data_IF_825599961906
#
_entry.id   IF_825599961906
#
_cell.length_a   1.000
_cell.length_b   1.000
_cell.length_c   1.000
_cell.angle_alpha   90.00
_cell.angle_beta   90.00
_cell.angle_gamma   90.00
#
_symmetry.space_group_name_H-M   'P 1'
#
loop_
_entity.id
_entity.type
_entity.pdbx_description
1 polymer ?
#
# COMPACT_ATOMS: atom_id res chain seq x y z
N UNK A 1 35.83 -0.79 -33.08
CA UNK A 1 35.56 -1.99 -32.00
C UNK A 1 36.41 -1.94 -30.99
N UNK A 2 35.48 -1.18 -29.75
CA UNK A 2 36.46 -1.29 -28.87
C UNK A 2 35.06 -1.60 -27.76
N UNK A 3 34.68 -2.95 -27.13
CA UNK A 3 34.04 -3.19 -25.73
C UNK A 3 34.98 -2.76 -24.52
N UNK A 4 35.35 -2.26 -23.77
CA UNK A 4 35.54 -2.00 -22.43
C UNK A 4 34.34 -1.25 -21.86
N UNK A 5 33.28 -0.99 -21.53
CA UNK A 5 32.55 -0.18 -21.10
C UNK A 5 32.00 -0.75 -19.71
N UNK A 6 32.89 -0.76 -18.29
CA UNK A 6 32.36 -1.12 -17.01
C UNK A 6 30.57 -0.69 -16.96
N UNK A 7 30.57 -1.94 -15.53
CA UNK A 7 29.06 -1.64 -15.20
C UNK A 7 28.78 -0.29 -14.64
N UNK A 8 27.85 0.25 -15.80
CA UNK A 8 27.11 1.52 -14.49
C UNK A 8 26.87 1.23 -13.07
N UNK A 9 27.58 2.11 -12.45
CA UNK A 9 27.26 1.81 -11.01
C UNK A 9 25.34 1.34 -10.51
N UNK A 10 25.22 0.53 -9.91
CA UNK A 10 23.81 0.51 -9.80
C UNK A 10 23.27 1.91 -9.09
N UNK A 11 22.14 2.17 -9.71
CA UNK A 11 21.64 3.46 -8.94
C UNK A 11 21.78 3.80 -6.97
N UNK A 12 22.33 4.93 -6.77
CA UNK A 12 22.58 5.01 -5.42
C UNK A 12 21.07 4.77 -4.47
N UNK A 13 21.43 4.20 -3.62
CA UNK A 13 20.22 3.18 -2.98
C UNK A 13 19.26 4.50 -2.78
N UNK A 14 18.25 4.03 -2.79
CA UNK A 14 17.00 5.59 -1.86
C UNK A 14 17.14 5.69 -1.23
N UNK A 15 16.57 6.43 -0.63
CA UNK A 15 16.77 6.34 0.87
C UNK A 15 15.58 6.28 1.80
N UNK A 16 16.00 4.91 2.50
CA UNK A 16 14.79 4.12 2.81
C UNK A 16 13.68 4.58 3.99
N UNK A 17 12.89 4.52 4.53
CA UNK A 17 12.26 5.10 5.70
C UNK A 17 12.55 4.14 6.72
N UNK A 18 13.59 5.03 7.68
CA UNK A 18 13.93 4.53 8.58
C UNK A 18 12.83 4.48 9.49
N UNK A 19 13.48 2.54 10.46
CA UNK A 19 12.17 2.43 11.31
C UNK A 19 11.08 3.42 12.33
N UNK A 20 12.38 4.31 12.68
CA UNK A 20 11.09 5.40 13.57
C UNK A 20 10.50 6.00 13.04
N UNK A 21 10.13 6.56 11.08
CA UNK A 21 9.73 7.05 10.46
C UNK A 21 8.28 5.79 10.04
N UNK A 22 8.02 4.90 10.93
CA UNK A 22 7.11 3.81 10.93
C UNK A 22 5.98 3.94 12.07
N UNK A 23 5.19 4.62 11.72
CA UNK A 23 4.14 4.66 12.73
C UNK A 23 3.25 2.90 12.43
N UNK A 24 3.44 1.93 13.46
CA UNK A 24 2.71 1.16 13.87
C UNK A 24 0.90 0.65 14.98
N UNK A 25 0.20 1.15 14.08
CA UNK A 25 -1.38 0.25 15.02
C UNK A 25 -1.30 -1.01 15.64
N UNK A 26 -1.62 -1.14 16.52
CA UNK A 26 -2.14 -2.71 17.24
C UNK A 26 -3.70 -2.44 17.04
N UNK A 27 -4.08 -3.53 16.81
CA UNK A 27 -5.42 -4.24 17.50
C UNK A 27 -5.49 -5.00 18.07
N UNK A 28 -6.19 -5.26 19.39
CA UNK A 28 -7.15 -5.86 19.98
C UNK A 28 -8.13 -6.63 19.07
N UNK A 29 -8.17 -8.12 19.04
CA UNK A 29 -9.42 -8.69 18.68
C UNK A 29 -9.44 -10.04 19.92
N UNK A 30 -10.54 -9.54 20.06
CA UNK A 30 -11.49 -11.32 21.16
C UNK A 30 -11.95 -12.00 19.94
N UNK A 31 -12.04 -13.06 20.26
CA UNK A 31 -12.66 -14.15 19.07
C UNK A 31 -14.22 -13.88 18.83
N UNK A 32 -14.51 -13.64 17.72
CA UNK A 32 -15.90 -13.75 17.41
C UNK A 32 -16.56 -15.46 17.60
N UNK A 33 -17.51 -15.23 19.30
CA UNK A 33 -18.29 -16.08 19.54
C UNK A 33 -19.29 -16.54 18.42
N UNK A 34 -18.85 -17.69 17.98
CA UNK A 34 -19.90 -18.25 16.89
C UNK A 34 -21.32 -18.02 17.24
N UNK A 35 -22.63 -17.76 16.65
CA UNK A 35 -24.18 -17.84 17.10
C UNK A 35 -24.35 -19.36 16.53
N UNK A 36 -25.03 -20.66 17.60
CA UNK A 36 -25.12 -21.45 17.41
C UNK A 36 -24.87 -22.65 18.63
N UNK A 37 -24.71 -22.78 19.50
CA UNK A 37 -24.26 -23.74 20.67
C UNK A 37 -25.09 -23.25 21.70
N UNK A 38 -26.07 -24.31 21.46
CA UNK A 38 -27.54 -24.41 22.74
C UNK A 38 -26.63 -24.33 23.85
N UNK A 39 -27.11 -23.81 24.90
CA UNK A 39 -26.92 -24.07 26.52
C UNK A 39 -27.42 -25.65 26.68
N UNK A 40 -26.71 -26.77 27.31
CA UNK A 40 -27.33 -27.79 27.99
C UNK A 40 -27.08 -27.41 29.48
N UNK A 41 -28.04 -27.10 30.23
CA UNK A 41 -27.87 -26.80 31.66
C UNK A 41 -27.86 -28.45 32.24
N UNK A 42 -27.36 -29.49 33.39
CA UNK A 42 -26.73 -28.59 34.34
C UNK A 42 -26.21 -29.95 35.05
N UNK A 43 -25.18 -30.23 35.62
CA UNK A 43 -25.06 -30.89 36.65
C UNK A 43 -23.74 -30.94 37.89
N UNK A 44 -23.38 -30.14 38.91
CA UNK A 44 -22.48 -30.18 39.60
C UNK A 44 -20.99 -30.92 39.54
N UNK A 45 -20.32 -30.11 39.74
CA UNK A 45 -19.38 -29.70 41.08
C UNK A 45 -18.61 -28.71 40.92
N UNK A 46 -18.16 -28.15 42.28
CA UNK A 46 -17.59 -27.20 43.25
C UNK A 46 -16.86 -26.32 42.39
N UNK A 47 -16.91 -25.31 42.89
CA UNK A 47 -15.99 -24.16 42.51
C UNK A 47 -14.62 -23.65 42.89
N UNK A 48 -13.74 -24.46 42.31
CA UNK A 48 -12.16 -23.63 42.57
C UNK A 48 -11.97 -22.09 42.10
N UNK A 49 -11.29 -20.99 43.51
CA UNK A 49 -11.20 -19.97 43.17
C UNK A 49 -9.44 -19.78 43.05
N UNK A 50 -9.75 -19.80 41.37
CA UNK A 50 -7.94 -20.05 41.13
C UNK A 50 -7.47 -19.36 39.50
N UNK A 51 -8.27 -18.60 38.91
CA UNK A 51 -8.05 -18.44 37.80
C UNK A 51 -7.84 -17.41 37.28
N UNK A 52 -6.53 -16.34 37.47
CA UNK A 52 -6.78 -15.15 37.35
C UNK A 52 -7.20 -14.97 35.74
N UNK A 53 -8.45 -14.65 35.34
CA UNK A 53 -8.21 -14.19 33.54
C UNK A 53 -7.15 -13.59 33.20
N UNK A 54 -6.59 -14.70 32.36
CA UNK A 54 -5.27 -13.87 31.38
C UNK A 54 -6.18 -13.18 30.53
N UNK A 55 -5.50 -11.77 30.73
CA UNK A 55 -5.60 -10.55 29.89
C UNK A 55 -5.33 -11.31 28.45
N UNK A 56 -6.42 -11.54 27.72
CA UNK A 56 -5.96 -11.47 26.00
C UNK A 56 -4.72 -10.72 25.84
N UNK A 57 -4.12 -11.74 24.71
CA UNK A 57 -2.84 -11.35 24.42
C UNK A 57 -3.68 -10.52 23.20
N UNK A 58 -2.69 -9.10 23.68
CA UNK A 58 -2.86 -8.43 22.22
C UNK A 58 -1.95 -8.99 21.40
N UNK A 59 -2.33 -8.73 20.12
CA UNK A 59 -1.24 -9.45 18.71
C UNK A 59 -0.36 -7.82 18.54
N UNK A 60 0.80 -8.08 19.06
CA UNK A 60 1.92 -7.30 19.40
C UNK A 60 2.47 -7.05 17.43
N UNK A 61 1.47 -7.40 16.48
CA UNK A 61 1.72 -6.95 15.15
C UNK A 61 1.38 -6.52 14.83
N UNK A 62 1.84 -5.32 14.29
CA UNK A 62 1.03 -3.62 13.80
C UNK A 62 -0.18 -4.04 12.52
N UNK A 63 -1.31 -3.51 12.88
CA UNK A 63 -2.18 -3.93 11.87
C UNK A 63 -2.54 -2.76 10.20
N UNK A 64 -1.63 -1.45 10.98
CA UNK A 64 -1.37 -0.38 9.84
C UNK A 64 0.19 0.20 10.37
N UNK A 65 0.46 0.51 9.27
CA UNK A 65 1.77 1.23 9.14
C UNK A 65 1.80 2.28 8.14
N UNK A 66 1.95 3.42 8.96
CA UNK A 66 1.29 5.03 8.52
C UNK A 66 2.91 5.61 8.38
N UNK A 67 2.68 6.39 7.65
CA UNK A 67 4.51 6.68 6.98
C UNK A 67 4.19 7.83 7.90
N UNK A 68 5.21 8.56 8.30
CA UNK A 68 5.64 10.06 9.10
C UNK A 68 6.39 10.62 8.28
N UNK A 69 5.96 11.90 7.18
CA UNK A 69 6.06 12.55 6.23
C UNK A 69 4.87 13.06 5.22
N UNK A 70 4.25 11.65 5.15
CA UNK A 70 3.31 11.46 4.33
C UNK A 70 1.82 12.49 5.14
N UNK A 71 2.43 12.09 6.14
CA UNK A 71 1.51 12.42 7.31
C UNK A 71 1.46 13.50 7.95
N UNK A 72 2.36 15.04 7.19
CA UNK A 72 2.80 16.14 7.32
C UNK A 72 1.51 17.55 6.62
N UNK A 73 0.44 17.65 8.10
CA UNK A 73 -0.58 18.86 7.76
C UNK A 73 -1.96 17.86 7.71
N UNK A 74 -2.71 18.13 7.01
CA UNK A 74 -4.15 17.70 6.74
C UNK A 74 -4.28 16.15 6.26
N UNK A 75 -2.68 15.72 5.50
CA UNK A 75 -2.78 14.42 4.50
C UNK A 75 -2.38 13.14 5.66
N UNK A 76 -3.04 12.22 5.56
CA UNK A 76 -2.35 11.01 6.42
C UNK A 76 -2.46 9.71 5.03
N UNK A 77 -1.51 8.51 5.35
CA UNK A 77 -1.99 7.34 4.60
C UNK A 77 -0.55 6.80 4.90
N UNK A 78 -0.62 5.88 4.81
CA UNK A 78 0.00 4.19 4.81
C UNK A 78 -0.56 3.22 3.87
N UNK A 79 -0.42 1.57 4.97
CA UNK A 79 -0.47 0.45 4.13
C UNK A 79 -1.28 -0.52 5.19
N UNK A 80 -1.95 -1.37 4.93
CA UNK A 80 -2.31 -2.25 6.02
C UNK A 80 -1.58 -3.45 6.21
N UNK A 81 -1.81 -4.40 7.04
CA UNK A 81 -0.54 -5.61 6.34
C UNK A 81 -1.75 -6.66 6.77
N UNK A 82 -1.28 -8.05 6.83
CA UNK A 82 -2.03 -9.13 6.47
C UNK A 82 -2.85 -8.88 8.07
N UNK A 83 -2.25 -8.85 9.33
CA UNK A 83 -3.33 -8.70 10.63
C UNK A 83 -4.52 -8.43 10.73
N UNK A 84 -5.40 -8.80 10.81
CA UNK A 84 -6.88 -8.75 11.44
C UNK A 84 -7.21 -8.58 9.85
N UNK A 85 -7.03 -8.66 8.21
CA UNK A 85 -7.22 -8.32 7.52
C UNK A 85 -7.80 -9.82 6.50
N UNK A 86 -8.71 -9.82 5.79
CA UNK A 86 -9.47 -11.08 5.37
C UNK A 86 -8.82 -11.12 4.58
N UNK A 87 -8.28 -12.88 3.94
CA UNK A 87 -8.11 -13.49 3.20
C UNK A 87 -8.80 -12.90 1.56
N UNK A 88 -8.51 -13.40 0.30
CA UNK A 88 -9.37 -14.13 -0.55
C UNK A 88 -9.75 -15.32 -0.05
N UNK A 89 -11.43 -15.84 -0.47
CA UNK A 89 -11.75 -16.82 0.11
C UNK A 89 -11.20 -18.29 -0.75
N UNK A 90 -11.28 -19.08 -0.15
CA UNK A 90 -10.89 -20.44 -0.52
C UNK A 90 -11.34 -20.97 -2.41
N UNK A 91 -12.84 -20.02 -2.63
CA UNK A 91 -12.90 -19.80 -3.94
C UNK A 91 -12.65 -18.82 -4.80
N UNK A 92 -11.56 -18.01 -4.30
CA UNK A 92 -11.16 -16.80 -5.50
C UNK A 92 -12.46 -16.02 -5.23
N UNK A 93 -13.24 -15.72 -3.84
CA UNK A 93 -13.85 -14.45 -3.51
C UNK A 93 -13.23 -13.21 -2.86
N UNK A 94 -11.86 -12.74 -4.04
CA UNK A 94 -11.03 -11.49 -4.31
C UNK A 94 -11.87 -10.37 -3.67
N UNK A 95 -13.38 -10.25 -4.13
CA UNK A 95 -13.49 -9.20 -4.38
C UNK A 95 -14.57 -8.71 -3.13
N UNK A 96 -15.28 -10.08 -2.33
CA UNK A 96 -15.83 -9.75 -1.09
C UNK A 96 -14.55 -9.85 0.25
N UNK A 97 -13.66 -10.24 0.28
CA UNK A 97 -12.26 -10.06 1.03
C UNK A 97 -12.12 -8.49 0.76
N UNK A 98 -11.67 -7.69 -0.60
CA UNK A 98 -11.94 -6.71 -0.86
C UNK A 98 -12.44 -5.85 -0.20
N UNK A 99 -14.10 -5.93 -0.22
CA UNK A 99 -15.07 -5.45 0.42
C UNK A 99 -14.91 -5.22 2.43
N UNK A 100 -14.79 -6.29 2.23
CA UNK A 100 -14.75 -6.71 3.60
C UNK A 100 -13.22 -5.85 4.46
N UNK A 101 -12.12 -5.92 3.81
CA UNK A 101 -10.72 -5.05 4.01
C UNK A 101 -11.24 -3.43 4.40
N UNK A 102 -11.87 -2.56 3.12
CA UNK A 102 -12.11 -1.67 3.11
C UNK A 102 -12.82 -0.96 4.31
N UNK A 103 -14.23 -2.18 4.73
CA UNK A 103 -14.47 -1.73 5.68
C UNK A 103 -14.13 -1.77 7.22
N UNK A 104 -13.22 -2.62 7.14
CA UNK A 104 -12.43 -2.84 8.44
C UNK A 104 -11.58 -1.55 8.27
N UNK A 105 -10.69 -1.42 7.37
CA UNK A 105 -9.74 -0.23 6.94
C UNK A 105 -10.51 1.32 7.79
N UNK A 106 -11.69 1.61 7.19
CA UNK A 106 -12.62 2.64 7.36
C UNK A 106 -12.92 2.87 8.70
N UNK A 107 -13.21 1.75 9.77
CA UNK A 107 -12.98 1.78 10.87
C UNK A 107 -11.81 1.85 11.86
N UNK A 108 -11.02 1.39 11.18
CA UNK A 108 -9.27 1.64 11.98
C UNK A 108 -8.86 3.00 12.04
N UNK A 109 -8.93 3.74 10.85
CA UNK A 109 -8.89 5.23 9.95
C UNK A 109 -9.74 5.94 11.34
N UNK A 110 -11.04 5.74 11.65
CA UNK A 110 -12.17 6.32 12.49
C UNK A 110 -12.62 7.22 11.39
N UNK A 111 -12.79 6.96 9.98
CA UNK A 111 -13.28 7.52 8.85
C UNK A 111 -14.62 7.04 8.23
N UNK A 112 -16.01 7.55 7.97
CA UNK A 112 -16.68 7.18 7.28
C UNK A 112 -16.28 6.28 5.60
N UNK A 113 -17.27 4.57 6.26
CA UNK A 113 -16.59 3.43 4.84
C UNK A 113 -17.58 4.17 3.87
N UNK A 114 -18.36 5.13 3.33
CA UNK A 114 -18.91 5.62 2.34
C UNK A 114 -17.94 6.61 1.45
N UNK A 115 -16.67 7.10 2.68
CA UNK A 115 -16.01 8.06 1.87
C UNK A 115 -14.71 7.44 1.70
N UNK A 116 -15.03 6.24 0.69
CA UNK A 116 -13.25 5.63 0.17
C UNK A 116 -14.20 5.35 -1.00
N UNK A 117 -12.39 5.58 -1.42
CA UNK A 117 -12.42 5.51 -3.39
C UNK A 117 -11.63 4.65 -4.21
N UNK A 118 -11.65 3.71 -4.93
CA UNK A 118 -11.01 2.69 -5.39
C UNK A 118 -11.48 1.85 -6.98
N UNK A 119 -10.28 1.62 -7.13
CA UNK A 119 -10.29 1.14 -9.21
C UNK A 119 -10.86 -0.45 -8.71
N UNK A 120 -11.00 -0.75 -10.08
CA UNK A 120 -10.79 -2.32 -10.56
C UNK A 120 -9.17 -2.23 -11.44
N UNK A 121 -8.33 -2.57 -10.94
CA UNK A 121 -6.74 -2.17 -11.07
C UNK A 121 -6.63 -3.77 -12.21
N UNK A 122 -6.45 -2.91 -13.14
CA UNK A 122 -6.15 -3.75 -14.73
C UNK A 122 -4.37 -4.04 -15.15
N UNK A 123 -3.59 -3.54 -14.39
CA UNK A 123 -1.91 -3.32 -14.63
C UNK A 123 -2.05 -2.21 -15.99
N UNK A 124 -2.77 -1.00 -15.66
CA UNK A 124 -2.46 -0.36 -17.06
C UNK A 124 -1.87 0.97 -16.20
N UNK A 125 -1.25 2.25 -17.30
CA UNK A 125 -1.18 3.38 -16.48
C UNK A 125 -2.04 4.24 -16.65
N UNK A 126 -3.39 3.84 -16.88
CA UNK A 126 -4.39 4.79 -16.84
C UNK A 126 -4.61 5.44 -15.40
N UNK A 127 -5.03 6.43 -15.03
CA UNK A 127 -4.98 7.71 -13.88
C UNK A 127 -6.38 8.39 -14.11
N UNK A 128 -7.02 8.06 -13.11
CA UNK A 128 -8.79 8.81 -12.78
C UNK A 128 -8.79 9.90 -11.96
N UNK A 129 -9.43 10.92 -12.27
CA UNK A 129 -9.48 12.07 -11.33
C UNK A 129 -10.44 11.44 -10.47
N UNK A 130 -10.69 11.31 -8.90
CA UNK A 130 -11.87 11.09 -8.45
C UNK A 130 -12.29 12.22 -8.03
N UNK A 131 -13.75 12.53 -7.75
CA UNK A 131 -14.07 13.32 -7.01
C UNK A 131 -15.51 12.50 -5.82
N UNK A 132 -16.12 11.37 -6.39
CA UNK A 132 -17.18 10.66 -5.62
C UNK A 132 -16.74 9.05 -4.76
N UNK A 133 -17.16 9.03 -3.55
CA UNK A 133 -16.23 7.87 -3.38
C UNK A 133 -16.90 6.50 -3.91
N UNK A 134 -16.67 5.31 -4.08
CA UNK A 134 -16.91 3.80 -4.63
C UNK A 134 -16.14 3.51 -5.67
N UNK A 135 -16.31 2.49 -6.40
CA UNK A 135 -16.08 2.09 -7.48
C UNK A 135 -15.94 2.82 -8.77
N UNK A 136 -14.50 3.78 -8.94
CA UNK A 136 -14.20 4.61 -9.72
C UNK A 136 -14.10 4.05 -11.28
N UNK A 137 -13.94 2.80 -11.55
CA UNK A 137 -13.34 2.23 -12.89
C UNK A 137 -12.30 1.54 -13.30
N UNK A 138 -12.02 1.58 -14.31
CA UNK A 138 -10.75 0.50 -14.61
C UNK A 138 -9.44 1.32 -14.76
N UNK A 139 -8.70 1.52 -14.02
CA UNK A 139 -7.59 2.32 -14.10
C UNK A 139 -6.41 1.80 -13.01
N UNK A 140 -5.02 2.25 -12.84
CA UNK A 140 -4.34 2.03 -11.84
C UNK A 140 -3.92 2.91 -10.70
N UNK A 141 -4.34 4.10 -11.07
CA UNK A 141 -4.50 5.19 -10.51
C UNK A 141 -4.93 6.54 -10.06
N UNK A 142 -5.40 7.16 -8.82
CA UNK A 142 -6.35 8.03 -8.74
C UNK A 142 -5.91 9.28 -8.48
N UNK A 143 -6.43 10.56 -8.75
CA UNK A 143 -5.87 11.45 -7.98
C UNK A 143 -7.51 11.93 -7.96
N UNK A 144 -6.85 13.16 -6.41
CA UNK A 144 -8.02 14.12 -5.89
C UNK A 144 -7.66 15.10 -4.77
N UNK A 145 -8.63 16.21 -5.40
CA UNK A 145 -8.26 17.21 -4.38
C UNK A 145 -10.18 17.15 -3.45
N UNK A 146 -10.65 16.57 -3.63
CA UNK A 146 -11.39 16.36 -2.17
C UNK A 146 -10.89 15.80 -0.70
N UNK A 147 -11.79 16.49 0.24
CA UNK A 147 -11.57 16.49 1.48
C UNK A 147 -12.29 14.89 2.22
N UNK A 148 -11.44 14.53 3.04
CA UNK A 148 -12.09 13.47 3.47
C UNK A 148 -12.70 12.46 2.82
N UNK A 149 -11.78 12.16 1.30
CA UNK A 149 -12.27 10.96 0.26
C UNK A 149 -10.59 10.38 0.39
N UNK A 150 -11.27 9.29 0.96
CA UNK A 150 -9.80 8.20 0.94
C UNK A 150 -9.26 7.29 -0.35
N UNK A 151 -8.50 6.93 -1.00
CA UNK A 151 -7.99 6.91 -1.98
C UNK A 151 -6.88 5.14 -1.43
N UNK A 152 -7.41 4.27 -1.85
CA UNK A 152 -6.83 3.23 -1.68
C UNK A 152 -6.64 2.45 -3.33
N UNK A 153 -5.43 1.74 -3.00
CA UNK A 153 -4.91 0.79 -4.20
C UNK A 153 -5.02 -0.85 -2.96
N UNK A 154 -4.90 -1.67 -3.52
CA UNK A 154 -5.03 -3.21 -3.22
C UNK A 154 -3.84 -3.36 -4.11
N UNK A 155 -2.62 -4.43 -3.25
CA UNK A 155 -1.50 -4.54 -3.37
C UNK A 155 -1.26 -6.39 -2.59
N UNK A 156 -0.65 -7.19 -3.77
CA UNK A 156 -0.09 -7.94 -3.06
C UNK A 156 1.10 -8.48 -4.06
N UNK A 157 2.41 -7.55 -3.64
CA UNK A 157 3.89 -7.83 -4.38
C UNK A 157 3.98 -6.88 -5.52
N UNK A 158 3.07 -6.16 -5.74
CA UNK A 158 3.02 -5.29 -6.78
C UNK A 158 3.54 -3.78 -5.76
N UNK A 159 3.74 -2.82 -6.54
CA UNK A 159 4.25 -1.36 -5.88
C UNK A 159 2.94 -0.21 -5.21
N UNK A 160 2.94 -0.24 -4.80
CA UNK A 160 1.51 0.94 -4.00
C UNK A 160 2.69 2.51 -4.11
N UNK A 161 1.89 2.83 -4.34
CA UNK A 161 2.75 4.61 -4.57
C UNK A 161 1.84 5.58 -4.04
N UNK A 162 2.03 6.10 -3.22
CA UNK A 162 1.63 7.47 -2.23
C UNK A 162 2.10 8.37 -2.82
N UNK A 163 1.23 9.84 -3.14
CA UNK A 163 1.63 11.06 -3.89
C UNK A 163 0.88 12.43 -3.01
N UNK A 164 1.54 13.30 -2.48
CA UNK A 164 0.93 14.70 -2.62
C UNK A 164 1.49 15.88 -2.48
N UNK A 165 0.75 16.87 -2.81
CA UNK A 165 1.44 17.93 -2.64
C UNK A 165 0.58 18.64 -1.27
N UNK A 166 1.98 19.07 -0.50
CA UNK A 166 1.54 19.66 0.66
C UNK A 166 1.37 20.86 1.02
N UNK A 167 0.75 21.84 -0.22
CA UNK A 167 0.15 23.01 -0.15
C UNK A 167 -1.01 23.34 -1.25
N UNK A 168 -0.47 22.42 -2.54
CA UNK A 168 -2.14 22.69 -3.10
C UNK A 168 -3.23 21.70 -2.48
N UNK A 169 -3.12 20.13 -1.67
CA UNK A 169 -3.71 19.33 -0.64
C UNK A 169 -4.25 18.19 -2.05
N UNK A 170 -3.64 18.37 -2.97
CA UNK A 170 -3.72 17.05 -4.26
C UNK A 170 -3.03 15.92 -3.92
N UNK A 171 -4.10 15.02 -3.46
CA UNK A 171 -3.47 13.29 -3.13
C UNK A 171 -3.70 12.83 -4.42
N UNK A 172 -2.51 11.63 -4.40
CA UNK A 172 -2.58 10.60 -5.58
C UNK A 172 -2.53 9.06 -4.92
N UNK A 173 -2.99 8.08 -5.34
CA UNK A 173 -2.72 6.79 -4.92
C UNK A 173 -2.81 5.84 -5.72
N UNK A 174 -1.33 5.29 -6.69
CA UNK A 174 -0.71 4.58 -7.79
C UNK A 174 -0.71 2.95 -7.40
N UNK A 175 -1.08 2.16 -8.42
CA UNK A 175 -0.63 0.68 -8.65
C UNK A 175 0.43 0.33 -9.54
N UNK A 176 1.40 0.46 -8.88
CA UNK A 176 2.58 0.23 -9.78
C UNK A 176 3.46 -1.34 -9.68
N UNK A 177 2.79 -2.06 -10.49
CA UNK A 177 3.02 -3.22 -10.76
C UNK A 177 3.86 -3.41 -11.59
N UNK A 178 4.53 -4.55 -12.50
CA UNK A 178 5.60 -4.68 -13.48
C UNK A 178 4.91 -3.87 -14.78
N UNK A 179 3.88 -3.89 -15.69
CA UNK A 179 3.15 -3.62 -16.47
C UNK A 179 2.91 -2.16 -16.28
N UNK A 180 2.47 -1.71 -15.03
CA UNK A 180 1.80 -0.27 -14.95
C UNK A 180 3.48 0.42 -14.95
N UNK A 181 4.26 -0.15 -14.33
CA UNK A 181 5.70 0.76 -14.08
C UNK A 181 6.33 1.07 -15.59
N UNK A 182 6.74 -0.19 -16.28
CA UNK A 182 7.02 -0.05 -17.99
C UNK A 182 5.92 1.27 -18.77
N UNK A 183 4.60 0.71 -18.40
CA UNK A 183 3.92 1.89 -19.17
C UNK A 183 3.82 2.99 -18.36
N UNK A 184 4.58 3.93 -17.30
CA UNK A 184 4.59 4.84 -17.14
C UNK A 184 3.76 5.19 -15.98
N UNK A 185 3.00 4.37 -15.16
CA UNK A 185 1.83 4.77 -14.33
C UNK A 185 2.92 5.83 -13.36
N UNK A 186 3.64 5.97 -13.52
CA UNK A 186 3.67 7.02 -11.77
C UNK A 186 4.00 8.26 -12.44
N UNK A 187 4.58 8.48 -13.57
CA UNK A 187 4.52 9.82 -14.66
C UNK A 187 3.46 9.75 -14.98
N UNK A 188 2.16 9.53 -15.94
CA UNK A 188 0.76 9.99 -15.50
C UNK A 188 0.34 10.26 -14.42
N UNK A 189 0.34 9.66 -13.09
CA UNK A 189 -0.09 10.23 -12.37
C UNK A 189 0.44 11.49 -11.32
N UNK A 190 1.78 11.95 -11.97
CA UNK A 190 2.56 12.72 -11.51
C UNK A 190 1.92 14.13 -12.79
N UNK A 191 1.39 13.61 -13.66
CA UNK A 191 0.92 14.55 -14.72
C UNK A 191 -0.05 14.52 -13.96
N UNK A 192 -1.47 14.37 -14.00
CA UNK A 192 -2.85 14.27 -13.78
C UNK A 192 -2.96 15.14 -12.20
N UNK A 193 -1.39 14.66 -11.30
CA UNK A 193 -1.81 15.89 -9.90
C UNK A 193 -1.18 17.29 -10.77
N UNK A 194 -0.30 17.63 -11.56
CA UNK A 194 0.15 18.56 -12.06
C UNK A 194 -1.08 19.80 -12.88
N UNK A 195 -2.14 18.68 -13.45
CA UNK A 195 -3.22 18.90 -14.00
C UNK A 195 -4.29 19.45 -13.05
N UNK A 196 -4.41 18.94 -11.94
CA UNK A 196 -5.42 19.12 -10.44
C UNK A 196 -4.34 20.39 -9.87
N UNK A 197 -3.56 20.76 -10.24
CA UNK A 197 -2.79 22.31 -9.80
C UNK A 197 -1.90 21.74 -8.71
N UNK A 198 -1.34 20.43 -8.39
CA UNK A 198 0.05 20.48 -7.90
C UNK A 198 1.13 20.89 -8.56
N UNK A 199 2.11 21.22 -7.45
CA UNK A 199 3.75 21.13 -8.35
C UNK A 199 4.86 20.31 -8.46
N UNK A 200 5.31 19.51 -9.31
CA UNK A 200 6.18 18.83 -9.24
C UNK A 200 7.01 18.96 -8.38
N UNK A 201 8.00 19.77 -8.02
CA UNK A 201 8.66 20.12 -7.12
C UNK A 201 8.52 19.83 -5.77
N UNK A 202 6.98 19.90 -5.39
CA UNK A 202 6.67 19.91 -4.40
C UNK A 202 6.20 18.54 -3.31
N UNK A 203 5.63 17.67 -4.74
CA UNK A 203 5.32 16.43 -4.66
C UNK A 203 6.76 15.65 -3.93
N UNK A 204 5.33 15.10 -2.82
CA UNK A 204 6.02 14.27 -1.68
C UNK A 204 5.46 12.07 -1.90
N UNK A 205 6.41 11.63 -2.77
CA UNK A 205 6.15 10.38 -2.69
C UNK A 205 6.88 9.04 -1.79
N UNK A 206 5.94 8.22 -1.77
CA UNK A 206 6.20 7.32 -0.89
C UNK A 206 5.99 5.75 -1.81
N UNK A 207 7.18 4.76 -1.58
CA UNK A 207 6.85 3.64 -2.37
C UNK A 207 6.37 2.70 -1.41
N UNK A 208 5.55 2.14 -1.37
CA UNK A 208 5.36 1.08 -0.20
C UNK A 208 6.08 -0.39 -0.33
N UNK A 209 5.80 -1.15 0.95
CA UNK A 209 6.26 -2.60 0.23
C UNK A 209 5.78 -3.25 -0.94
N UNK A 210 6.60 -3.77 -1.31
CA UNK A 210 6.16 -4.93 -2.25
C UNK A 210 7.49 -5.85 -2.55
N UNK A 211 7.79 -6.46 -3.97
CA UNK A 211 8.11 -7.69 -4.25
C UNK A 211 9.56 -6.71 -4.37
N UNK A 212 10.77 -7.63 -3.73
CA UNK A 212 12.15 -7.29 -3.47
C UNK A 212 12.77 -7.83 -4.71
N UNK A 213 13.82 -7.12 -4.73
CA UNK A 213 15.09 -7.95 -6.31
C UNK A 213 15.19 -9.38 -6.08
N UNK A 214 15.56 -9.88 -4.45
CA UNK A 214 15.83 -11.09 -4.67
C UNK A 214 14.73 -11.92 -4.92
N UNK A 215 13.41 -11.78 -5.09
CA UNK A 215 11.81 -12.61 -4.96
C UNK A 215 11.57 -12.22 -6.13
N UNK A 216 12.08 -11.19 -6.66
CA UNK A 216 11.58 -10.92 -8.22
C UNK A 216 12.15 -11.79 -9.62
N UNK A 217 11.71 -12.94 -9.24
CA UNK A 217 12.42 -13.88 -10.68
C UNK A 217 10.99 -13.61 -11.55
N UNK A 218 11.92 -13.22 -13.06
CA UNK A 218 10.52 -13.27 -14.22
C UNK A 218 11.48 -13.67 -15.22
N UNK A 219 10.84 -14.25 -16.16
CA UNK A 219 11.04 -14.25 -18.07
C UNK A 219 11.53 -13.32 -18.58
N UNK A 220 12.71 -13.28 -19.42
CA UNK A 220 13.70 -12.78 -20.49
C UNK A 220 12.71 -11.69 -20.88
N UNK A 221 11.27 -12.28 -21.14
CA UNK A 221 10.00 -11.13 -21.86
C UNK A 221 9.65 -9.85 -20.87
N UNK A 222 9.87 -10.22 -19.90
CA UNK A 222 9.84 -9.19 -18.88
C UNK A 222 10.93 -8.45 -18.01
N UNK A 223 12.20 -8.95 -18.16
CA UNK A 223 13.64 -8.25 -18.08
C UNK A 223 13.68 -7.36 -19.21
N UNK A 224 13.58 -7.65 -20.49
CA UNK A 224 13.73 -7.06 -21.35
C UNK A 224 12.99 -5.49 -21.40
N UNK A 225 11.99 -5.53 -21.06
CA UNK A 225 11.44 -3.98 -20.88
C UNK A 225 11.97 -3.29 -19.80
N UNK A 226 12.84 -3.88 -18.77
CA UNK A 226 13.57 -3.20 -17.58
C UNK A 226 14.71 -2.41 -18.24
N UNK A 227 15.34 -0.91 -17.79
CA UNK A 227 16.41 -0.71 -18.29
C UNK A 227 17.47 -1.71 -17.41
N UNK A 228 18.71 -2.46 -18.23
CA UNK A 228 19.15 -3.34 -17.31
C UNK A 228 20.17 -2.82 -16.09
N UNK A 229 20.07 -1.60 -16.08
CA UNK A 229 20.44 -1.17 -14.33
C UNK A 229 19.49 -1.44 -12.96
N UNK A 230 18.38 -2.06 -13.39
CA UNK A 230 17.43 -3.01 -12.81
C UNK A 230 17.52 -4.33 -12.69
N UNK A 231 17.94 -4.79 -13.37
CA UNK A 231 17.99 -6.26 -13.76
C UNK A 231 19.12 -6.89 -13.01
N UNK A 232 18.99 -7.97 -12.20
CA UNK A 232 19.77 -8.83 -12.29
C UNK A 232 20.37 -10.17 -13.10
N UNK A 233 21.17 -10.49 -13.54
CA UNK A 233 21.04 -11.41 -15.13
C UNK A 233 22.43 -12.25 -14.50
N UNK A 234 22.98 -12.17 -12.84
CA UNK A 234 23.72 -13.26 -12.90
C UNK A 234 23.29 -14.45 -11.82
N UNK A 235 21.80 -14.40 -11.53
CA UNK A 235 20.57 -15.51 -10.98
C UNK A 235 20.79 -16.67 -12.41
N UNK A 236 20.26 -17.46 -12.24
CA UNK A 236 19.57 -18.92 -13.13
C UNK A 236 18.84 -17.95 -14.18
N UNK A 237 17.69 -17.07 -13.73
CA UNK A 237 16.37 -16.17 -14.04
C UNK A 237 16.86 -14.45 -13.63
N UNK A 238 16.27 -14.20 -15.30
CA UNK A 238 16.50 -12.51 -14.05
C UNK A 238 15.28 -12.13 -13.04
N UNK A 239 15.88 -11.23 -11.96
CA UNK A 239 15.00 -10.55 -10.96
C UNK A 239 15.70 -9.44 -11.46
N UNK A 240 13.77 -8.71 -11.20
CA UNK A 240 13.74 -7.37 -11.32
C UNK A 240 13.91 -6.26 -10.12
N UNK A 241 14.28 -5.40 -9.90
CA UNK A 241 14.12 -4.06 -8.83
C UNK A 241 13.25 -3.84 -9.11
N UNK A 242 12.15 -3.91 -8.93
CA UNK A 242 10.90 -3.14 -8.99
C UNK A 242 10.58 -1.72 -7.75
N UNK A 243 10.88 -2.08 -6.76
CA UNK A 243 11.07 -0.96 -5.87
C UNK A 243 11.81 0.67 -6.94
N UNK A 244 13.70 -0.03 -7.15
CA UNK A 244 14.28 0.70 -8.04
C UNK A 244 13.56 1.76 -9.10
N UNK A 245 13.29 0.79 -10.07
CA UNK A 245 12.47 0.87 -10.97
C UNK A 245 11.28 2.15 -11.19
N UNK A 246 9.95 1.81 -10.33
CA UNK A 246 9.05 2.77 -9.86
C UNK A 246 9.77 3.83 -9.04
N UNK A 247 10.88 4.23 -8.59
CA UNK A 247 11.76 5.07 -7.90
C UNK A 247 12.27 5.80 -8.92
N UNK A 248 13.18 5.40 -10.26
CA UNK A 248 13.88 5.93 -11.33
C UNK A 248 12.40 6.57 -12.03
N UNK A 249 11.17 5.96 -12.65
CA UNK A 249 10.53 6.39 -12.98
C UNK A 249 9.51 7.81 -12.16
N UNK A 250 9.73 7.88 -10.87
CA UNK A 250 9.42 9.45 -10.21
C UNK A 250 10.32 10.20 -10.50
N UNK A 251 11.43 9.88 -10.48
CA UNK A 251 12.38 10.78 -10.94
C UNK A 251 12.41 11.72 -12.30
N UNK A 252 12.05 10.38 -13.01
CA UNK A 252 11.94 10.78 -14.21
C UNK A 252 10.71 11.97 -15.27
N UNK A 253 9.97 12.00 -14.24
CA UNK A 253 7.98 12.34 -13.95
C UNK A 253 8.66 13.77 -13.44
N UNK A 254 10.07 14.60 -12.80
CA UNK A 254 10.43 15.60 -12.23
C UNK A 254 10.66 15.60 -10.90
N UNK A 255 10.18 14.48 -10.15
CA UNK A 255 10.63 14.42 -8.86
C UNK A 255 12.03 14.81 -8.05
N UNK A 256 11.75 15.28 -7.08
CA UNK A 256 12.58 15.59 -6.55
C UNK A 256 13.48 13.99 -5.46
N UNK A 257 14.93 14.13 -5.92
CA UNK A 257 14.77 12.56 -5.07
C UNK A 257 14.91 12.68 -3.69
N UNK A 258 14.95 13.58 -2.56
CA UNK A 258 14.70 13.91 -1.45
C UNK A 258 13.45 13.67 -0.83
N UNK A 259 12.29 13.81 -2.21
CA UNK A 259 10.84 13.92 -1.04
C UNK A 259 10.22 12.34 -1.94
N UNK A 260 11.21 11.67 -2.69
CA UNK A 260 10.87 9.77 -2.06
C UNK A 260 11.06 9.18 -1.54
N UNK A 261 10.18 8.20 -1.19
CA UNK A 261 10.93 7.27 0.32
C UNK A 261 10.78 6.11 0.11
N UNK A 262 11.29 5.18 0.28
CA UNK A 262 11.14 3.55 0.01
C UNK A 262 10.77 3.18 1.37
N UNK A 263 9.79 2.09 1.08
CA UNK A 263 9.64 1.28 2.62
C UNK A 263 10.64 0.52 2.90
N UNK A 264 11.56 -0.05 2.07
CA UNK A 264 12.38 -0.77 1.84
C UNK A 264 12.19 -2.43 2.35
N UNK A 265 10.77 -2.97 1.88
CA UNK A 265 10.29 -4.09 3.27
C UNK A 265 9.89 -4.72 1.45
N UNK A 266 10.40 -5.97 1.48
CA UNK A 266 9.97 -7.57 0.69
C UNK A 266 8.27 -7.86 1.10
N UNK A 267 7.68 -8.03 0.40
CA UNK A 267 6.25 -8.87 1.12
C UNK A 267 6.29 -10.43 0.87
N UNK A 268 7.32 -10.67 0.57
CA UNK A 268 7.56 -11.77 -0.01
C UNK A 268 8.24 -12.39 1.11
N UNK A 269 9.40 -11.80 1.22
CA UNK A 269 9.97 -11.99 3.02
C UNK A 269 9.56 -11.77 4.53
N UNK A 270 8.89 -11.02 4.33
CA UNK A 270 8.05 -10.15 5.28
C UNK A 270 6.55 -10.76 5.62
N UNK A 271 6.52 -11.93 5.55
CA UNK A 271 5.60 -13.42 5.60
C UNK A 271 4.22 -13.44 6.85
N UNK A 272 5.19 -12.66 7.80
CA UNK A 272 3.89 -12.37 9.13
C UNK A 272 3.65 -11.09 9.14
N UNK A 273 3.83 -10.36 7.91
CA UNK A 273 3.40 -8.86 8.06
C UNK A 273 2.75 -8.76 6.26
N UNK A 274 3.12 -9.27 5.51
CA UNK A 274 2.36 -8.91 4.22
C UNK A 274 2.02 -10.37 3.77
N UNK A 275 0.46 -9.90 3.05
CA UNK A 275 0.34 -10.67 1.91
C UNK A 275 1.16 -10.89 0.36
N UNK A 276 1.24 -12.24 -0.06
CA UNK A 276 2.39 -12.12 -1.22
C UNK A 276 1.53 -13.24 -2.16
N UNK A 277 1.04 -12.31 -3.67
CA UNK A 277 0.60 -13.42 -4.39
C UNK A 277 2.04 -14.58 -5.20
N UNK A 278 2.89 -14.19 -5.09
CA UNK A 278 4.37 -14.66 -5.39
C UNK A 278 4.12 -16.15 -4.80
N UNK A 279 4.44 -15.47 -2.94
CA UNK A 279 5.10 -16.82 -1.80
C UNK A 279 3.34 -17.53 -2.14
N UNK A 280 2.34 -17.38 -1.89
CA UNK A 280 1.13 -17.69 -1.32
C UNK A 280 0.11 -18.61 -2.59
N UNK A 281 0.86 -18.98 -3.83
CA UNK A 281 0.24 -19.03 -5.00
C UNK A 281 -0.76 -18.69 -5.73
N UNK A 282 -1.40 -17.00 -5.15
CA UNK A 282 -2.16 -16.30 -6.27
C UNK A 282 -3.39 -16.49 -5.41
N UNK A 283 -3.40 -17.59 -4.42
CA UNK A 283 -5.04 -17.39 -3.70
C UNK A 283 -4.09 -16.70 -2.15
N UNK A 284 -4.35 -15.41 -1.91
CA UNK A 284 -4.06 -14.14 -1.01
C UNK A 284 -5.09 -13.30 -0.82
N UNK A 285 -4.80 -12.73 0.62
CA UNK A 285 -5.67 -11.20 0.70
C UNK A 285 -4.96 -10.32 -0.11
N UNK A 286 -5.29 -8.96 0.29
CA UNK A 286 -4.66 -7.65 -0.27
C UNK A 286 -4.40 -7.15 0.74
N UNK A 287 -3.57 -6.61 0.85
CA UNK A 287 -2.76 -4.98 1.59
C UNK A 287 -3.62 -3.86 0.62
N UNK A 288 -4.05 -3.00 1.49
CA UNK A 288 -4.62 -1.25 1.19
C UNK A 288 -3.56 -0.27 1.29
N UNK A 289 -2.85 -0.01 0.46
CA UNK A 289 -2.43 1.08 0.63
C UNK A 289 -3.44 2.54 0.32
N UNK A 290 -2.95 3.14 1.35
CA UNK A 290 -4.57 4.34 1.51
C UNK A 290 -3.77 5.60 2.02
N UNK A 291 -4.39 7.11 1.17
CA UNK A 291 -3.87 8.21 0.95
C UNK A 291 -5.32 9.23 1.29
N UNK A 292 -5.52 10.18 2.18
CA UNK A 292 -6.67 11.27 2.53
C UNK A 292 -6.00 12.61 3.01
N UNK A 293 -6.86 13.52 2.70
CA UNK A 293 -6.34 14.58 3.32
C UNK A 293 -8.03 14.86 4.14
N UNK A 294 -7.22 15.30 5.35
CA UNK A 294 -8.80 15.66 6.16
C UNK A 294 -9.01 17.07 6.19
N UNK A 295 -10.46 17.26 6.39
CA UNK A 295 -11.29 19.27 5.97
C UNK A 295 -9.92 19.73 6.70
N UNK A 296 -9.58 20.93 6.70
CA UNK A 296 -9.27 21.97 6.95
C UNK A 296 -10.24 22.22 8.48
N UNK A 297 -9.54 22.31 10.06
CA UNK A 297 -10.16 22.46 10.89
C UNK A 297 -11.13 23.79 10.75
N UNK A 298 -12.45 23.79 10.42
CA UNK A 298 -12.98 24.76 11.08
C UNK A 298 -12.51 25.60 12.67
N UNK A 299 -11.77 26.75 12.60
CA UNK A 299 -12.29 27.90 13.76
C UNK A 299 -13.62 28.04 13.75
N UNK A 300 -14.40 27.56 14.47
CA UNK A 300 -15.68 27.85 15.30
C UNK A 300 -15.04 29.03 16.12
N UNK A 301 -15.18 30.42 14.94
CA UNK A 301 -15.08 31.74 16.07
C UNK A 301 -16.32 31.65 16.50
N UNK A 302 -16.56 31.64 18.27
CA UNK A 302 -17.07 31.85 19.20
C UNK A 302 -17.65 33.35 18.82
N UNK A 303 -18.87 33.48 18.27
CA UNK A 303 -19.22 34.65 18.73
C UNK A 303 -20.28 35.18 19.86
#
# INVERSE_FOLDING_TARGET
MDRTALPRALPARFPLCQPEFIRLAYGSHAPARRPGCRRIAAAGRSLEPGATARTPLVSRRPILVSIPGLVAGAVSGGITTRVGFPAAGPAGEEEAGKAAGRQLLARLLRRDPSRMAWLKQVHSDRVLRVEDPGLAGDADAMVTREDDLALLIAVADCGPVLLHDPQTGVIAAAHAGWRGTVSGVCERTVEAMIEAGADVERIRAWIGPCIGPAQFEVGEEVAAQFDGAFVDRTQARPHVDLPAAIAARLLEAGLNKKKIRNAGQCTVELEDRYWSYRRDGGICGRQFAWIVRSPAATTSSKS
#
